data_IF_120772257101
#
_entry.id   IF_120772257101
#
_cell.length_a   1.000
_cell.length_b   1.000
_cell.length_c   1.000
_cell.angle_alpha   90.00
_cell.angle_beta   90.00
_cell.angle_gamma   90.00
#
_symmetry.space_group_name_H-M   'P 1'
#
loop_
_entity.id
_entity.type
_entity.pdbx_description
1 polymer ?
#
# COMPACT_ATOMS: atom_id res chain seq x y z
N UNK A 1 12.28 -9.64 3.31
CA UNK A 1 11.35 -10.23 2.46
C UNK A 1 12.24 -9.89 1.22
N UNK A 2 12.59 -10.59 0.48
CA UNK A 2 13.42 -10.83 -0.96
C UNK A 2 12.70 -10.45 -2.22
N UNK A 3 12.64 -9.07 -2.41
CA UNK A 3 11.68 -8.57 -3.55
C UNK A 3 12.34 -8.74 -4.64
N UNK A 4 11.26 -9.05 -6.13
CA UNK A 4 11.96 -9.18 -7.36
C UNK A 4 12.51 -7.71 -7.61
N UNK A 5 13.13 -7.36 -8.64
CA UNK A 5 13.85 -6.04 -9.09
C UNK A 5 12.38 -5.37 -8.93
N UNK A 6 11.29 -5.99 -10.20
CA UNK A 6 10.32 -4.46 -10.16
C UNK A 6 9.70 -4.88 -8.97
N UNK A 7 9.17 -5.37 -8.08
CA UNK A 7 9.03 -5.16 -6.79
C UNK A 7 9.84 -4.02 -5.68
N UNK A 8 11.47 -3.76 -5.83
CA UNK A 8 12.07 -3.38 -5.12
C UNK A 8 12.06 -2.15 -6.06
N UNK A 9 11.61 -2.18 -7.30
CA UNK A 9 11.40 -0.42 -8.27
C UNK A 9 10.58 0.36 -7.64
N UNK A 10 8.86 -0.80 -7.21
CA UNK A 10 7.99 -0.38 -6.86
C UNK A 10 7.95 0.72 -5.77
N UNK A 11 8.94 -0.27 -4.44
CA UNK A 11 9.36 0.58 -3.39
C UNK A 11 9.86 1.67 -3.39
N UNK A 12 10.97 1.20 -4.15
CA UNK A 12 11.87 2.68 -4.04
C UNK A 12 10.59 3.86 -4.74
N UNK A 13 9.97 3.66 -5.17
CA UNK A 13 8.82 4.70 -5.41
C UNK A 13 7.39 5.03 -4.49
N UNK A 14 7.47 4.15 -3.37
CA UNK A 14 6.80 4.38 -2.44
C UNK A 14 7.18 5.15 -1.83
N UNK A 15 8.81 4.48 -1.44
CA UNK A 15 9.52 5.80 -0.56
C UNK A 15 9.58 6.71 -0.30
N UNK A 16 10.09 6.74 -1.96
CA UNK A 16 10.65 8.72 -2.77
C UNK A 16 8.65 9.01 -2.45
N UNK A 17 7.50 8.70 -2.49
CA UNK A 17 6.18 9.17 -2.55
C UNK A 17 5.90 9.70 -1.08
N UNK A 18 6.31 8.80 0.26
CA UNK A 18 5.95 9.07 1.61
C UNK A 18 7.18 10.01 1.91
N UNK A 19 8.21 10.68 1.56
CA UNK A 19 8.94 11.56 2.12
C UNK A 19 8.35 12.55 1.27
N UNK A 20 8.09 12.54 -0.40
CA UNK A 20 7.59 13.42 -0.30
C UNK A 20 6.11 14.18 -0.03
N UNK A 21 5.66 13.79 0.98
CA UNK A 21 4.22 13.43 1.32
C UNK A 21 3.10 12.98 0.56
N UNK A 22 2.98 12.47 -0.62
CA UNK A 22 2.11 11.82 -0.87
C UNK A 22 1.73 10.34 -0.96
N UNK A 23 0.88 10.86 0.15
CA UNK A 23 -0.13 9.96 0.92
C UNK A 23 -0.82 8.87 0.17
N UNK A 24 -1.50 8.97 -0.50
CA UNK A 24 -2.14 8.22 -1.51
C UNK A 24 -1.32 7.77 -2.35
N UNK A 25 -0.60 8.02 -3.08
CA UNK A 25 0.23 7.32 -3.87
C UNK A 25 1.21 6.46 -3.29
N UNK A 26 1.55 6.43 -1.81
CA UNK A 26 2.80 6.03 -0.92
C UNK A 26 1.58 4.53 -0.62
N UNK A 27 0.24 4.64 -0.39
CA UNK A 27 -0.37 3.28 0.09
C UNK A 27 -0.79 2.53 -0.90
N UNK A 28 -1.38 3.31 -2.38
CA UNK A 28 -1.00 2.63 -3.80
C UNK A 28 0.19 1.66 -4.18
N UNK A 29 0.88 2.51 -4.12
CA UNK A 29 2.03 1.83 -4.39
C UNK A 29 2.77 0.58 -3.68
N UNK A 30 2.77 1.07 -2.10
CA UNK A 30 2.93 -0.43 -1.16
C UNK A 30 2.43 -1.77 -1.68
N UNK A 31 0.75 -1.52 -2.19
CA UNK A 31 -0.28 -2.77 -1.91
C UNK A 31 0.40 -2.74 -3.93
N UNK A 32 0.83 -2.13 -4.86
CA UNK A 32 1.55 -2.79 -5.78
C UNK A 32 2.83 -3.67 -5.88
N UNK A 33 3.78 -3.54 -4.87
CA UNK A 33 5.03 -4.28 -4.37
C UNK A 33 4.19 -5.80 -4.25
N UNK A 34 3.49 -5.76 -2.78
CA UNK A 34 2.47 -6.63 -2.52
C UNK A 34 2.18 -7.59 -3.91
N UNK A 35 0.96 -6.97 -4.55
CA UNK A 35 0.18 -7.57 -5.68
C UNK A 35 1.72 -8.59 -7.07
N UNK A 36 2.37 -7.94 -7.16
CA UNK A 36 3.78 -8.20 -7.83
C UNK A 36 4.63 -9.27 -7.14
N UNK A 37 4.66 -9.31 -5.69
CA UNK A 37 5.50 -10.26 -5.59
C UNK A 37 4.42 -11.39 -5.48
N UNK A 38 3.64 -11.36 -5.36
CA UNK A 38 2.32 -12.51 -5.42
C UNK A 38 2.35 -13.21 -6.16
N UNK A 39 2.71 -12.32 -7.68
CA UNK A 39 2.27 -12.87 -8.97
C UNK A 39 3.75 -13.38 -9.60
N UNK A 40 4.60 -13.02 -9.24
CA UNK A 40 6.49 -13.55 -9.94
C UNK A 40 7.34 -14.08 -9.17
N UNK A 41 7.19 -13.85 -7.55
CA UNK A 41 8.20 -14.18 -7.00
C UNK A 41 7.71 -16.09 -6.23
N UNK A 42 7.86 -16.56 -7.26
CA UNK A 42 7.96 -17.82 -7.38
C UNK A 42 8.33 -18.85 -5.75
N UNK A 43 9.55 -18.37 -5.19
CA UNK A 43 10.28 -18.29 -3.93
C UNK A 43 9.38 -18.26 -2.63
N UNK A 44 8.29 -17.41 -2.91
CA UNK A 44 7.86 -17.52 -1.66
C UNK A 44 7.23 -18.71 -1.04
N UNK A 45 7.63 -18.69 0.44
CA UNK A 45 6.69 -19.92 1.14
C UNK A 45 5.10 -19.93 1.61
N UNK A 46 4.57 -20.97 1.45
CA UNK A 46 3.44 -20.85 1.45
C UNK A 46 2.11 -20.57 2.53
N UNK A 47 3.13 -20.61 3.84
CA UNK A 47 2.81 -19.88 4.68
C UNK A 47 2.93 -18.34 4.64
N UNK A 48 3.55 -17.44 4.60
CA UNK A 48 4.35 -16.72 3.66
C UNK A 48 3.10 -15.78 3.04
N UNK A 49 2.81 -16.68 1.96
CA UNK A 49 1.62 -16.41 0.55
C UNK A 49 0.53 -16.50 1.34
N UNK A 50 -0.01 -16.97 2.57
CA UNK A 50 -1.36 -17.05 3.05
C UNK A 50 -1.21 -15.82 3.95
N UNK A 51 -0.60 -15.32 4.93
CA UNK A 51 -0.36 -14.25 5.59
C UNK A 51 -0.51 -13.08 4.49
N UNK A 52 0.16 -13.15 3.51
CA UNK A 52 0.16 -11.88 2.72
C UNK A 52 -1.62 -11.59 1.95
N UNK A 53 -2.35 -12.79 2.01
CA UNK A 53 -3.56 -12.73 1.38
C UNK A 53 -4.07 -12.86 2.62
N UNK A 54 -4.35 -13.16 4.14
CA UNK A 54 -5.38 -13.12 4.92
C UNK A 54 -4.89 -12.42 5.88
N UNK A 55 -3.82 -12.39 6.41
CA UNK A 55 -3.24 -11.48 7.62
C UNK A 55 -3.86 -9.80 7.35
N UNK A 56 -4.49 -9.62 8.99
CA UNK A 56 -5.59 -8.52 9.33
C UNK A 56 -4.84 -7.30 8.16
N UNK A 57 -3.43 -6.76 8.35
CA UNK A 57 -3.08 -5.84 8.01
C UNK A 57 -2.89 -5.68 6.95
N UNK A 58 -2.77 -6.30 5.94
CA UNK A 58 -2.51 -6.92 4.65
C UNK A 58 -4.09 -6.80 3.75
N UNK A 59 -4.68 -7.15 4.36
CA UNK A 59 -6.58 -7.18 4.25
C UNK A 59 -6.75 -5.79 4.08
N UNK A 60 -6.61 -4.90 5.27
CA UNK A 60 -6.93 -3.36 5.53
C UNK A 60 -6.31 -2.50 4.33
N UNK A 61 -4.59 -3.17 3.97
CA UNK A 61 -4.09 -2.17 3.25
C UNK A 61 -4.75 -2.43 1.51
N UNK A 62 -5.05 -3.78 1.06
CA UNK A 62 -5.99 -4.14 -0.01
C UNK A 62 -6.66 -3.41 -0.12
N UNK A 63 -7.73 -3.15 1.20
CA UNK A 63 -9.19 -2.39 0.99
C UNK A 63 -8.94 -1.16 0.75
N UNK A 64 -7.88 -0.40 1.54
CA UNK A 64 -8.01 0.81 1.83
C UNK A 64 -7.04 1.17 0.04
N UNK A 65 -6.39 0.45 -0.41
CA UNK A 65 -6.34 0.58 -1.68
C UNK A 65 -7.37 0.69 -2.94
N UNK A 66 -8.12 -0.20 -2.51
CA UNK A 66 -9.51 -0.75 -3.60
C UNK A 66 -10.23 0.53 -3.56
N UNK A 67 -10.46 1.11 -2.20
CA UNK A 67 -11.52 2.13 -2.02
C UNK A 67 -10.78 3.65 -2.55
N UNK A 68 -9.55 3.87 -2.45
CA UNK A 68 -9.06 5.02 -3.43
C UNK A 68 -9.07 4.83 -4.15
N UNK A 69 -8.79 4.11 -5.23
CA UNK A 69 -8.82 3.42 -6.49
C UNK A 69 -10.09 3.82 -6.85
N UNK A 70 -11.65 3.55 -6.56
CA UNK A 70 -12.66 3.00 -7.33
C UNK A 70 -13.40 4.36 -6.47
N UNK A 71 -14.33 4.86 -7.38
CA UNK A 71 -15.30 6.23 -7.06
C UNK A 71 -16.39 5.02 -6.80
N UNK A 72 -17.54 5.67 -5.48
CA UNK A 72 -17.99 5.58 -4.87
C UNK A 72 -19.30 6.56 -4.78
N UNK A 73 -20.72 6.92 -5.40
CA UNK A 73 -21.45 7.92 -5.55
C UNK A 73 -21.72 8.13 -3.85
N UNK A 74 -22.11 6.94 -3.12
CA UNK A 74 -22.93 7.14 -1.86
C UNK A 74 -21.76 7.37 -0.66
N UNK A 75 -20.95 7.12 -0.80
CA UNK A 75 -19.20 7.48 0.22
C UNK A 75 -18.14 7.84 -0.57
N UNK A 76 -17.81 8.91 -0.08
CA UNK A 76 -16.03 9.33 -0.61
C UNK A 76 -15.31 9.08 0.71
N UNK A 77 -14.26 7.81 -0.28
CA UNK A 77 -12.96 7.44 0.54
C UNK A 77 -11.89 8.56 0.68
N UNK A 78 -12.28 9.58 -0.05
CA UNK A 78 -10.93 10.42 -0.13
C UNK A 78 -11.83 11.95 -0.48
N UNK A 79 -11.03 12.66 -0.44
CA UNK A 79 -11.72 14.02 -0.38
C UNK A 79 -10.41 14.98 -0.42
N UNK A 80 -10.40 16.53 -1.10
CA UNK A 80 -9.80 17.10 -0.95
C UNK A 80 -9.19 17.93 0.29
N UNK A 81 -10.16 17.79 0.93
CA UNK A 81 -10.15 18.06 2.23
C UNK A 81 -9.28 17.24 3.19
N UNK A 82 -9.36 15.90 2.94
CA UNK A 82 -8.38 15.17 2.85
C UNK A 82 -7.05 15.34 3.39
N UNK A 83 -6.22 16.10 1.89
CA UNK A 83 -5.16 16.24 1.41
C UNK A 83 -4.61 17.24 1.87
N UNK A 84 -5.80 18.66 1.49
CA UNK A 84 -5.64 20.47 1.47
C UNK A 84 -5.63 20.80 2.92
N UNK A 85 -6.68 20.44 3.69
CA UNK A 85 -6.85 20.68 5.33
C UNK A 85 -5.64 20.13 6.32
N UNK A 86 -5.95 19.01 6.34
CA UNK A 86 -5.69 18.00 7.18
C UNK A 86 -5.55 16.81 6.68
N UNK A 87 -4.24 16.31 6.33
CA UNK A 87 -3.97 15.21 5.57
C UNK A 87 -3.48 14.22 7.01
N UNK A 88 -3.16 14.73 8.40
CA UNK A 88 -2.71 13.41 9.39
C UNK A 88 -3.36 12.10 9.22
N UNK A 89 -4.27 11.91 8.96
CA UNK A 89 -4.99 10.38 8.83
C UNK A 89 -4.22 9.82 7.75
N UNK A 90 -4.21 10.55 6.59
CA UNK A 90 -3.60 9.58 5.38
C UNK A 90 -2.21 9.55 5.67
N UNK A 91 -1.08 10.56 6.18
CA UNK A 91 -0.02 10.45 6.76
C UNK A 91 0.39 9.28 7.51
N UNK A 92 -0.39 8.83 8.56
CA UNK A 92 -0.37 7.71 9.55
C UNK A 92 -1.17 6.54 8.64
N UNK A 93 -1.76 6.48 7.64
CA UNK A 93 -1.79 5.58 7.02
C UNK A 93 -1.03 4.52 6.17
N UNK A 94 -0.37 5.64 5.31
CA UNK A 94 0.43 5.83 4.43
C UNK A 94 1.95 5.45 5.00
N UNK A 95 2.55 5.63 6.54
CA UNK A 95 3.79 5.25 7.68
C UNK A 95 3.27 3.41 7.88
N UNK A 96 1.74 3.28 8.05
CA UNK A 96 1.41 1.68 8.58
C UNK A 96 1.66 0.76 7.45
N UNK A 97 1.41 1.71 6.12
CA UNK A 97 1.32 0.55 4.94
C UNK A 97 2.89 0.10 4.75
N UNK A 98 3.81 1.52 4.77
CA UNK A 98 5.38 1.29 4.61
C UNK A 98 5.77 0.19 5.82
N UNK A 99 5.54 0.19 6.78
CA UNK A 99 5.61 -0.78 7.99
C UNK A 99 5.39 -1.72 7.69
N UNK A 100 4.53 -2.32 6.99
CA UNK A 100 4.01 -3.80 6.34
C UNK A 100 5.63 -4.47 5.69
N UNK A 101 5.97 -3.69 5.32
CA UNK A 101 7.17 -4.50 4.35
C UNK A 101 8.75 -3.88 4.59
N UNK A 102 8.66 -2.72 5.29
CA UNK A 102 10.44 -1.99 5.52
C UNK A 102 9.95 -2.19 7.63
N UNK A 103 10.54 -3.64 8.00
CA UNK A 103 10.80 -4.08 9.23
C UNK A 103 11.59 -4.90 9.40
#
# INVERSE_FOLDING_TARGET
MNLTPHATALLGEAVNSFCGGNWVATIILVQAVLDVELATNEFLDGAYVNELRTGKNFVWLRNRRNRLLHADINTHSITDADIFDDDRNLEIEAQKSLKLIIT
#
